data_IF_969603912983
#
_entry.id   IF_969603912983
#
_cell.length_a   1.000
_cell.length_b   1.000
_cell.length_c   1.000
_cell.angle_alpha   90.00
_cell.angle_beta   90.00
_cell.angle_gamma   90.00
#
_symmetry.space_group_name_H-M   'P 1'
#
loop_
_entity.id
_entity.type
_entity.pdbx_description
1 polymer ?
#
# COMPACT_ATOMS: atom_id res chain seq x y z
N UNK A 1 -33.97 -6.45 6.18
CA UNK A 1 -32.90 -6.62 5.43
C UNK A 1 -31.68 -7.02 6.92
N UNK A 2 -30.96 -7.64 6.46
CA UNK A 2 -29.63 -7.95 7.67
C UNK A 2 -28.43 -7.03 6.91
N UNK A 3 -27.85 -6.39 8.09
CA UNK A 3 -26.88 -5.91 6.90
C UNK A 3 -26.02 -6.64 7.55
N UNK A 4 -25.08 -7.06 6.58
CA UNK A 4 -23.11 -7.71 6.68
C UNK A 4 -22.58 -6.70 7.58
N UNK A 5 -22.36 -6.52 8.30
CA UNK A 5 -22.06 -5.11 9.64
C UNK A 5 -20.81 -5.86 9.55
N UNK A 6 -20.13 -6.15 8.35
CA UNK A 6 -18.39 -6.20 8.26
C UNK A 6 -18.15 -7.93 8.39
N UNK A 7 -17.64 -8.14 6.91
CA UNK A 7 -16.44 -9.27 6.95
C UNK A 7 -15.23 -9.42 7.19
N UNK A 8 -14.73 -9.20 7.81
CA UNK A 8 -13.10 -9.98 8.32
C UNK A 8 -13.00 -11.03 8.04
N UNK A 9 -12.41 -11.25 6.50
CA UNK A 9 -11.94 -12.12 6.06
C UNK A 9 -10.31 -12.55 6.40
N UNK A 10 -9.67 -12.99 7.74
CA UNK A 10 -8.46 -13.10 7.93
C UNK A 10 -7.75 -14.36 7.16
N UNK A 11 -7.40 -13.89 5.46
CA UNK A 11 -6.56 -15.00 4.91
C UNK A 11 -5.25 -15.25 5.29
N UNK A 12 -4.59 -16.44 5.56
CA UNK A 12 -3.34 -16.58 5.46
C UNK A 12 -2.12 -15.61 4.53
N UNK A 13 -1.67 -15.06 4.72
CA UNK A 13 -0.37 -14.33 3.85
C UNK A 13 -0.03 -15.32 2.27
N UNK A 14 0.11 -16.39 2.71
CA UNK A 14 0.48 -17.82 1.61
C UNK A 14 -0.64 -18.13 0.91
N UNK A 15 -1.59 -17.81 1.58
CA UNK A 15 -3.23 -18.41 0.65
C UNK A 15 -3.56 -17.13 -0.18
N UNK A 16 -3.29 -16.40 0.43
CA UNK A 16 -3.35 -14.78 -0.48
C UNK A 16 -2.15 -14.91 -1.54
N UNK A 17 -1.01 -15.20 -1.82
CA UNK A 17 0.27 -15.14 -2.65
C UNK A 17 -0.42 -16.14 -3.31
N UNK A 18 -0.82 -17.22 -2.88
CA UNK A 18 -1.00 -17.91 -4.26
C UNK A 18 -2.22 -18.05 -4.99
N UNK A 19 -3.32 -16.84 -4.80
CA UNK A 19 -3.89 -16.20 -5.29
C UNK A 19 -3.42 -15.29 -6.01
N UNK A 20 -2.36 -14.55 -5.94
CA UNK A 20 -1.83 -13.72 -6.43
C UNK A 20 -0.05 -13.89 -7.11
N UNK A 21 -0.60 -14.61 -8.36
CA UNK A 21 0.73 -15.69 -9.02
C UNK A 21 2.33 -14.33 -9.07
N UNK A 22 1.22 -12.95 -9.70
CA UNK A 22 2.62 -11.88 -9.58
C UNK A 22 2.87 -11.27 -8.63
N UNK A 23 2.30 -11.21 -7.80
CA UNK A 23 2.50 -10.93 -6.47
C UNK A 23 4.06 -11.89 -5.43
N UNK A 24 3.53 -13.43 -5.71
CA UNK A 24 3.87 -14.19 -5.21
C UNK A 24 5.45 -14.12 -6.02
N UNK A 25 5.41 -13.96 -7.27
CA UNK A 25 6.60 -13.80 -7.90
C UNK A 25 7.52 -12.69 -7.38
N UNK A 26 7.22 -11.65 -7.39
CA UNK A 26 7.91 -10.44 -6.66
C UNK A 26 8.05 -11.03 -5.00
N UNK A 27 6.94 -11.52 -4.56
CA UNK A 27 7.93 -11.80 -3.03
C UNK A 27 9.03 -12.56 -3.11
N UNK A 28 8.75 -13.82 -3.81
CA UNK A 28 9.77 -14.80 -4.02
C UNK A 28 11.19 -13.79 -4.73
N UNK A 29 11.14 -12.97 -5.72
CA UNK A 29 12.44 -12.24 -5.93
C UNK A 29 12.98 -11.39 -4.90
N UNK A 30 11.99 -10.60 -4.01
CA UNK A 30 12.39 -10.02 -2.93
C UNK A 30 13.13 -10.75 -1.77
N UNK A 31 12.78 -11.83 -1.62
CA UNK A 31 13.30 -12.97 -0.51
C UNK A 31 14.37 -13.60 -1.24
N UNK A 32 14.40 -13.77 -2.02
CA UNK A 32 15.72 -14.67 -2.80
C UNK A 32 16.94 -13.37 -3.52
N UNK A 33 16.29 -12.50 -3.75
CA UNK A 33 17.40 -11.41 -4.08
C UNK A 33 17.39 -11.20 -2.67
N UNK A 34 19.27 -11.89 -2.43
CA UNK A 34 19.81 -10.71 -1.49
C UNK A 34 20.38 -10.04 -2.58
N UNK A 35 19.56 -8.60 -2.56
CA UNK A 35 19.52 -7.45 -3.08
C UNK A 35 21.04 -7.00 -2.90
N UNK A 36 22.58 -7.14 -3.22
CA UNK A 36 23.33 -6.79 -2.73
C UNK A 36 22.88 -5.12 -2.53
N UNK A 37 23.38 -5.01 -1.19
CA UNK A 37 22.94 -3.24 -1.05
C UNK A 37 23.35 -2.82 -2.36
N UNK A 38 22.73 -1.77 -2.54
CA UNK A 38 23.01 -0.98 -4.19
C UNK A 38 24.22 -0.52 -3.57
N UNK A 39 25.48 -0.88 -4.22
CA UNK A 39 26.81 -0.51 -3.50
C UNK A 39 26.92 1.04 -3.96
N UNK A 40 26.91 1.56 -2.77
CA UNK A 40 26.94 3.17 -2.57
C UNK A 40 26.20 4.07 -3.67
N UNK A 41 25.56 3.64 -4.03
CA UNK A 41 23.98 4.18 -5.00
C UNK A 41 23.45 5.16 -4.04
N UNK A 42 24.13 6.94 -4.23
CA UNK A 42 22.79 7.45 -3.22
C UNK A 42 21.73 7.96 -3.83
N UNK A 43 20.79 7.11 -3.45
CA UNK A 43 19.07 7.18 -3.62
C UNK A 43 18.80 8.46 -3.08
N UNK A 44 18.08 9.75 -3.67
CA UNK A 44 17.72 11.30 -3.71
C UNK A 44 16.12 10.38 -2.36
N UNK A 45 16.63 10.73 -1.56
CA UNK A 45 15.15 10.64 -0.48
C UNK A 45 14.18 12.06 -0.30
N UNK A 46 13.08 11.63 -0.45
CA UNK A 46 11.83 12.55 0.01
C UNK A 46 12.07 13.04 1.63
N UNK A 47 11.43 14.23 1.88
CA UNK A 47 11.56 14.60 3.51
C UNK A 47 10.88 13.81 4.16
N UNK A 48 9.99 13.26 3.76
CA UNK A 48 9.12 11.68 4.90
C UNK A 48 9.59 10.98 5.01
N UNK A 49 10.49 10.02 3.81
CA UNK A 49 11.58 8.98 4.18
C UNK A 49 12.61 9.04 4.59
N UNK A 50 13.23 10.14 4.93
CA UNK A 50 14.40 10.96 5.79
C UNK A 50 13.85 10.55 6.79
N UNK A 51 12.99 11.51 7.11
CA UNK A 51 12.12 11.52 8.63
C UNK A 51 11.74 9.91 9.28
N UNK A 52 10.98 8.98 8.48
CA UNK A 52 10.81 7.99 9.07
C UNK A 52 12.43 7.03 9.28
N UNK A 53 13.64 6.94 8.48
CA UNK A 53 14.88 6.53 8.90
C UNK A 53 15.79 7.03 10.47
N UNK A 54 15.37 8.11 9.91
CA UNK A 54 15.89 8.88 11.28
C UNK A 54 15.02 8.75 12.37
N UNK A 55 13.64 7.99 12.37
CA UNK A 55 12.91 7.84 13.40
C UNK A 55 12.21 9.52 14.18
N UNK A 56 12.19 10.30 12.75
CA UNK A 56 12.04 11.52 13.10
C UNK A 56 10.32 11.72 13.16
N UNK A 57 9.81 12.91 13.23
CA UNK A 57 8.80 13.60 13.00
C UNK A 57 8.22 13.91 11.41
N UNK A 58 8.06 13.65 10.59
CA UNK A 58 7.70 14.03 9.40
C UNK A 58 7.24 15.72 9.65
N UNK A 59 7.83 16.73 9.21
CA UNK A 59 6.93 17.29 8.67
C UNK A 59 5.87 17.93 8.16
N UNK A 60 4.48 18.11 8.81
CA UNK A 60 3.01 17.79 8.22
C UNK A 60 3.12 18.81 6.60
N UNK A 61 2.53 18.44 5.91
CA UNK A 61 2.02 19.10 4.99
C UNK A 61 0.36 19.63 5.45
N UNK A 62 0.31 20.70 4.88
CA UNK A 62 -0.78 21.68 5.05
C UNK A 62 -1.88 20.41 4.74
N UNK A 63 -3.05 20.12 5.26
CA UNK A 63 -3.99 19.70 5.10
C UNK A 63 -4.92 20.37 3.92
N UNK A 64 -5.10 19.76 2.38
CA UNK A 64 -5.49 19.97 1.22
C UNK A 64 -7.29 20.18 1.92
N UNK A 65 -7.69 19.99 2.63
CA UNK A 65 -9.14 20.04 2.71
C UNK A 65 -9.85 18.92 2.57
N UNK A 66 -11.50 19.51 2.52
CA UNK A 66 -12.22 18.32 1.63
C UNK A 66 -12.30 18.27 0.59
N UNK A 67 -12.48 17.51 -0.32
CA UNK A 67 -12.41 17.32 -1.51
C UNK A 67 -13.63 16.22 -1.88
N UNK A 68 -14.44 16.79 -2.84
CA UNK A 68 -15.81 16.00 -3.25
C UNK A 68 -15.24 14.84 -4.46
N UNK A 69 -15.04 13.73 -4.30
CA UNK A 69 -14.83 12.99 -5.63
C UNK A 69 -16.28 12.75 -6.25
N UNK A 70 -16.71 13.05 -7.76
CA UNK A 70 -17.10 13.31 -8.16
C UNK A 70 -17.56 11.54 -8.53
N UNK A 71 -19.09 10.59 -8.38
CA UNK A 71 -19.33 9.40 -8.32
C UNK A 71 -20.63 9.79 -9.22
N UNK A 72 -20.67 8.49 -9.99
CA UNK A 72 -21.78 8.23 -10.93
C UNK A 72 -22.27 6.79 -10.99
N UNK A 73 -23.29 6.75 -9.97
CA UNK A 73 -24.14 5.45 -9.86
C UNK A 73 -25.10 5.51 -11.20
N UNK A 74 -25.14 4.15 -11.52
CA UNK A 74 -25.48 3.81 -13.04
C UNK A 74 -27.35 4.01 -13.18
N UNK A 75 -27.62 3.79 -14.35
CA UNK A 75 -29.28 3.87 -14.28
C UNK A 75 -30.11 3.58 -13.35
N UNK A 76 -30.95 4.40 -12.14
CA UNK A 76 -31.86 4.00 -11.20
C UNK A 76 -32.98 3.79 -12.34
N UNK A 77 -33.15 2.35 -12.90
CA UNK A 77 -34.54 2.12 -13.32
C UNK A 77 -35.44 1.94 -12.10
N UNK A 78 -36.00 2.44 -11.92
CA UNK A 78 -37.30 3.00 -11.09
C UNK A 78 -38.69 1.78 -11.68
#
# INVERSE_FOLDING_TARGET
MKMLNKLEMNIAFAEALEQMPKYAKFMKELLTKKQKPLEDETVDMTEECSAIIQKKLPQKKKDPGSFTIPCSIGNLHV
#
